data_IF_195553773005
#
_entry.id   IF_195553773005
#
_cell.length_a   1.000
_cell.length_b   1.000
_cell.length_c   1.000
_cell.angle_alpha   90.00
_cell.angle_beta   90.00
_cell.angle_gamma   90.00
#
_symmetry.space_group_name_H-M   'P 1'
#
loop_
_entity.id
_entity.type
_entity.pdbx_description
1 polymer ?
#
# COMPACT_ATOMS: atom_id res chain seq x y z
N UNK A 1 -11.96 13.45 -27.06
CA UNK A 1 -11.70 12.98 -25.77
C UNK A 1 -11.53 11.69 -26.19
N UNK A 2 -10.48 10.88 -25.89
CA UNK A 2 -10.28 9.57 -26.38
C UNK A 2 -10.86 8.99 -25.18
N UNK A 3 -11.47 7.92 -25.56
CA UNK A 3 -12.77 6.69 -24.51
C UNK A 3 -11.72 6.12 -23.92
N UNK A 4 -11.56 5.79 -22.81
CA UNK A 4 -11.12 5.41 -21.82
C UNK A 4 -11.37 3.97 -21.98
N UNK A 5 -9.85 3.61 -22.40
CA UNK A 5 -9.91 1.82 -22.69
C UNK A 5 -9.72 0.69 -21.13
N UNK A 6 -11.07 0.63 -20.73
CA UNK A 6 -10.83 -0.40 -19.65
C UNK A 6 -10.64 -1.76 -19.74
N UNK A 7 -10.69 -2.12 -21.31
CA UNK A 7 -9.80 -3.82 -21.12
C UNK A 7 -8.58 -3.62 -20.93
N UNK A 8 -7.79 -2.17 -21.56
CA UNK A 8 -6.10 -2.03 -21.10
C UNK A 8 -6.07 -2.28 -19.93
N UNK A 9 -7.37 -1.50 -18.95
CA UNK A 9 -6.85 -1.49 -17.85
C UNK A 9 -7.04 -2.80 -17.01
N UNK A 10 -8.05 -3.39 -16.92
CA UNK A 10 -8.05 -4.55 -16.47
C UNK A 10 -7.01 -5.62 -16.93
N UNK A 11 -6.57 -5.43 -18.24
CA UNK A 11 -5.43 -6.72 -18.85
C UNK A 11 -4.14 -5.77 -17.90
N UNK A 12 -3.71 -4.44 -17.92
CA UNK A 12 -2.55 -4.19 -17.25
C UNK A 12 -2.88 -4.54 -15.60
N UNK A 13 -3.74 -4.28 -14.78
CA UNK A 13 -4.17 -4.54 -13.77
C UNK A 13 -3.93 -6.22 -13.29
N UNK A 14 -4.75 -6.89 -13.80
CA UNK A 14 -4.59 -8.38 -14.11
C UNK A 14 -2.92 -8.77 -13.98
N UNK A 15 -2.24 -8.41 -14.85
CA UNK A 15 -0.45 -8.66 -14.65
C UNK A 15 0.05 -8.38 -13.02
N UNK A 16 -0.34 -7.00 -12.89
CA UNK A 16 0.51 -6.68 -11.68
C UNK A 16 0.06 -7.17 -10.41
N UNK A 17 -1.71 -7.66 -10.45
CA UNK A 17 -2.04 -8.49 -9.22
C UNK A 17 -1.41 -9.76 -9.43
N UNK A 18 -1.05 -10.66 -10.54
CA UNK A 18 -0.69 -11.58 -10.21
C UNK A 18 0.50 -11.22 -9.97
N UNK A 19 1.54 -10.94 -10.12
CA UNK A 19 3.02 -10.47 -9.24
C UNK A 19 3.25 -10.41 -7.94
N UNK A 20 1.74 -9.47 -7.65
CA UNK A 20 1.28 -9.86 -6.22
C UNK A 20 1.56 -10.78 -5.56
N UNK A 21 0.60 -11.50 -5.90
CA UNK A 21 -0.49 -12.80 -5.50
C UNK A 21 1.43 -13.68 -5.14
N UNK A 22 1.82 -13.95 -6.25
CA UNK A 22 3.57 -14.18 -6.15
C UNK A 22 3.92 -13.96 -4.40
N UNK A 23 3.99 -12.72 -4.51
CA UNK A 23 4.80 -12.13 -3.20
C UNK A 23 4.03 -12.10 -1.94
N UNK A 24 2.62 -11.92 -2.19
CA UNK A 24 1.46 -11.88 -1.03
C UNK A 24 0.86 -12.35 -1.52
N UNK A 25 0.34 -13.87 -1.26
CA UNK A 25 -0.47 -15.42 -1.60
C UNK A 25 -1.72 -14.93 -0.92
N UNK A 26 -1.53 -14.38 0.27
CA UNK A 26 -3.52 -14.12 0.91
C UNK A 26 -3.91 -12.77 0.50
N UNK A 27 -4.01 -12.84 -1.14
CA UNK A 27 -4.44 -11.85 -1.65
C UNK A 27 -5.82 -12.42 -2.31
N UNK A 28 -6.96 -11.60 -2.17
CA UNK A 28 -8.26 -11.85 -2.27
C UNK A 28 -8.92 -10.78 -3.36
N UNK A 29 -9.46 -11.44 -4.94
CA UNK A 29 -9.93 -9.73 -5.28
C UNK A 29 -11.80 -10.21 -5.29
N UNK A 30 -11.68 -8.99 -5.11
CA UNK A 30 -13.54 -8.65 -4.40
C UNK A 30 -14.13 -7.79 -5.98
N UNK A 31 -15.05 -8.55 -6.49
CA UNK A 31 -15.44 -8.82 -7.65
C UNK A 31 -16.82 -8.09 -7.42
N UNK A 32 -17.35 -7.24 -7.75
CA UNK A 32 -18.38 -6.12 -7.85
C UNK A 32 -19.39 -6.52 -9.10
N UNK A 33 -20.35 -7.65 -8.92
CA UNK A 33 -21.10 -7.69 -10.32
C UNK A 33 -21.74 -5.91 -10.92
N UNK A 34 -21.19 -5.51 -12.00
CA UNK A 34 -21.80 -4.40 -11.93
C UNK A 34 -21.73 -4.20 -13.62
N UNK A 35 -23.21 -3.74 -14.43
CA UNK A 35 -23.04 -3.00 -15.73
C UNK A 35 -21.93 -2.51 -16.31
N UNK A 36 -21.37 -1.15 -15.22
CA UNK A 36 -20.83 -0.51 -15.28
C UNK A 36 -19.22 -0.52 -14.87
N UNK A 37 -17.65 -0.92 -15.89
CA UNK A 37 -16.97 -1.32 -15.49
C UNK A 37 -16.63 -0.41 -14.15
N UNK A 38 -15.97 -0.81 -13.35
CA UNK A 38 -15.63 -0.17 -11.51
C UNK A 38 -13.95 -0.42 -11.43
N UNK A 39 -13.27 0.25 -10.76
CA UNK A 39 -12.17 -0.24 -10.07
C UNK A 39 -11.54 -1.22 -9.52
N UNK A 40 -10.43 -2.23 -9.61
CA UNK A 40 -10.29 -3.36 -8.89
C UNK A 40 -10.47 -3.22 -7.41
N UNK A 41 -10.73 -3.77 -6.61
CA UNK A 41 -10.85 -3.84 -5.17
C UNK A 41 -10.14 -5.51 -4.70
N UNK A 42 -9.09 -5.23 -3.88
CA UNK A 42 -8.42 -6.50 -3.44
C UNK A 42 -8.45 -6.35 -1.99
N UNK A 43 -8.90 -7.57 -1.12
CA UNK A 43 -8.60 -7.83 0.37
C UNK A 43 -6.89 -8.60 0.15
N UNK A 44 -5.91 -8.25 0.74
CA UNK A 44 -4.39 -8.10 1.31
C UNK A 44 -4.34 -8.56 2.51
N UNK A 45 -4.21 -9.58 2.84
CA UNK A 45 -3.30 -9.85 3.95
C UNK A 45 -1.62 -9.49 3.75
N UNK A 46 -1.37 -8.78 4.05
CA UNK A 46 -0.01 -7.95 3.45
C UNK A 46 1.48 -8.86 4.54
N UNK A 47 1.62 -9.82 4.33
CA UNK A 47 2.50 -10.99 4.57
C UNK A 47 3.38 -11.61 3.51
N UNK A 48 4.36 -11.37 3.53
CA UNK A 48 4.74 -11.71 2.17
C UNK A 48 5.55 -13.63 2.28
N UNK A 49 5.77 -14.29 1.33
CA UNK A 49 5.64 -15.13 0.94
C UNK A 49 6.78 -16.18 1.62
N UNK A 50 7.62 -15.34 1.77
CA UNK A 50 9.23 -15.86 2.70
C UNK A 50 8.60 -16.07 4.14
N UNK A 51 7.85 -15.18 4.77
CA UNK A 51 7.41 -15.27 5.84
C UNK A 51 6.22 -16.95 6.47
N UNK A 52 5.72 -16.51 5.63
CA UNK A 52 4.83 -17.82 4.85
C UNK A 52 5.26 -19.23 5.47
N UNK A 53 6.32 -19.53 4.57
CA UNK A 53 7.15 -20.62 3.87
C UNK A 53 8.54 -20.73 5.30
N UNK A 54 8.49 -19.63 5.82
CA UNK A 54 9.63 -19.49 7.42
C UNK A 54 8.82 -20.36 8.53
N UNK A 55 7.59 -19.73 8.82
CA UNK A 55 6.39 -20.04 10.04
C UNK A 55 5.50 -20.80 9.72
N UNK A 56 5.65 -21.57 8.36
CA UNK A 56 4.28 -22.26 8.04
C UNK A 56 3.39 -21.85 8.32
N UNK A 57 2.91 -20.52 8.18
CA UNK A 57 1.99 -19.36 8.76
C UNK A 57 0.44 -19.72 7.90
N UNK A 58 -0.92 -19.32 8.54
CA UNK A 58 -2.13 -19.43 8.09
C UNK A 58 -2.49 -17.89 7.93
N UNK A 59 -3.53 -17.43 6.74
CA UNK A 59 -3.97 -16.21 6.41
C UNK A 59 -4.48 -15.99 8.03
N UNK A 60 -4.81 -16.22 9.08
CA UNK A 60 -5.35 -15.92 9.93
C UNK A 60 -4.68 -15.61 11.20
N UNK A 61 -3.47 -16.37 11.38
CA UNK A 61 -2.23 -15.54 12.07
C UNK A 61 -2.42 -14.54 11.90
N UNK A 62 -2.67 -13.21 11.10
CA UNK A 62 -2.67 -12.12 10.61
C UNK A 62 -3.56 -10.83 10.46
N UNK A 63 -4.60 -11.67 11.14
CA UNK A 63 -5.99 -10.84 11.84
C UNK A 63 -6.37 -10.92 12.70
N UNK A 64 -5.43 -10.89 13.71
CA UNK A 64 -5.69 -10.43 15.13
C UNK A 64 -5.39 -9.05 15.62
N UNK A 65 -5.09 -8.42 16.61
CA UNK A 65 -4.99 -7.30 17.19
C UNK A 65 -4.04 -6.34 16.44
N UNK A 66 -2.94 -6.97 15.50
CA UNK A 66 -2.42 -6.16 14.63
C UNK A 66 -2.67 -6.69 13.31
N UNK A 67 -3.69 -6.96 13.02
CA UNK A 67 -4.14 -7.65 11.99
C UNK A 67 -3.52 -6.86 10.64
N UNK A 68 -2.39 -7.02 9.98
CA UNK A 68 -2.11 -6.59 8.29
C UNK A 68 -3.13 -7.03 7.33
N UNK A 69 -4.23 -6.60 7.40
CA UNK A 69 -5.74 -6.33 6.32
C UNK A 69 -5.42 -5.53 5.93
N UNK A 70 -5.15 -5.23 4.45
CA UNK A 70 -5.31 -4.22 3.76
C UNK A 70 -6.30 -4.04 2.36
N UNK A 71 -7.30 -3.35 2.45
CA UNK A 71 -8.06 -3.33 1.38
C UNK A 71 -7.56 -2.15 0.12
N UNK A 72 -7.38 -2.51 -1.07
CA UNK A 72 -6.88 -2.39 -1.98
C UNK A 72 -7.82 -1.38 -2.80
N UNK A 73 -8.15 -0.31 -3.39
CA UNK A 73 -8.65 0.25 -4.31
C UNK A 73 -7.74 0.54 -5.61
N UNK A 74 -7.83 0.16 -6.87
CA UNK A 74 -6.69 0.09 -7.87
C UNK A 74 -7.37 0.85 -8.74
N UNK A 75 -7.51 2.38 -8.99
CA UNK A 75 -8.02 3.77 -9.88
C UNK A 75 -7.65 3.35 -11.21
N UNK A 76 -8.07 3.17 -12.29
CA UNK A 76 -8.01 3.57 -13.89
C UNK A 76 -6.63 4.37 -14.06
N UNK A 77 -5.65 5.20 -13.31
CA UNK A 77 -4.74 5.82 -13.47
C UNK A 77 -3.73 5.27 -12.64
N UNK A 78 -3.69 4.17 -11.79
CA UNK A 78 -2.93 3.70 -10.58
C UNK A 78 -1.12 3.87 -11.43
N UNK A 79 -1.03 3.66 -12.38
CA UNK A 79 0.19 3.73 -12.77
C UNK A 79 0.56 5.10 -12.37
N UNK A 80 0.00 6.07 -12.18
CA UNK A 80 0.65 7.44 -12.62
C UNK A 80 0.23 8.06 -10.89
N UNK A 81 -1.28 7.46 -10.09
CA UNK A 81 -0.91 8.46 -9.10
C UNK A 81 -0.76 7.19 -7.63
N UNK A 82 -1.09 5.96 -8.04
CA UNK A 82 -0.91 4.82 -6.78
C UNK A 82 -2.40 4.24 -6.96
N UNK A 83 -2.47 3.43 -5.77
CA UNK A 83 -3.19 2.94 -5.32
C UNK A 83 -4.43 3.86 -4.11
N UNK A 84 -5.49 3.10 -3.81
CA UNK A 84 -5.64 3.93 -2.38
C UNK A 84 -5.79 2.64 -1.45
N UNK A 85 -5.01 2.56 -0.11
CA UNK A 85 -4.98 1.61 0.37
C UNK A 85 -5.33 1.75 1.74
N UNK A 86 -6.03 0.84 2.17
CA UNK A 86 -6.76 1.27 3.73
C UNK A 86 -6.64 -0.15 4.47
N UNK A 87 -6.51 0.42 5.97
CA UNK A 87 -5.80 -0.88 6.53
C UNK A 87 -5.47 -0.04 7.93
N UNK A 88 -5.16 -1.24 9.16
CA UNK A 88 -4.16 -0.77 10.51
C UNK A 88 -5.11 0.03 11.14
N UNK A 89 -6.48 -0.04 11.49
CA UNK A 89 -7.11 0.07 12.37
C UNK A 89 -7.07 0.63 13.88
N UNK A 90 -5.92 -0.59 14.41
CA UNK A 90 -5.57 -0.77 15.30
C UNK A 90 -4.27 0.55 15.54
N UNK A 91 -3.84 0.96 14.83
CA UNK A 91 -2.99 2.43 15.21
C UNK A 91 -3.64 3.07 16.22
N UNK A 92 -2.63 3.86 16.78
CA UNK A 92 -3.16 4.47 18.12
C UNK A 92 -2.15 6.09 17.98
N UNK A 93 -2.81 6.90 17.07
CA UNK A 93 -2.15 8.13 16.52
C UNK A 93 -1.69 9.14 17.64
N UNK A 94 -2.14 8.52 18.74
CA UNK A 94 -1.80 9.75 20.11
C UNK A 94 -0.68 8.99 20.74
N UNK A 95 -0.02 8.27 20.19
CA UNK A 95 0.89 7.39 20.75
C UNK A 95 2.17 7.40 19.87
N UNK A 96 1.74 7.82 18.46
CA UNK A 96 2.54 8.20 17.07
C UNK A 96 3.45 9.70 17.28
N UNK A 97 4.48 9.97 17.15
CA UNK A 97 4.33 11.81 16.53
C UNK A 97 4.04 11.93 15.86
N UNK A 98 3.47 13.07 15.58
CA UNK A 98 2.46 13.73 14.59
C UNK A 98 3.16 13.69 13.25
N UNK A 99 4.57 13.81 13.11
CA UNK A 99 5.48 14.64 12.26
C UNK A 99 5.66 12.41 11.32
N UNK A 100 4.94 11.80 11.80
CA UNK A 100 5.46 10.46 11.17
C UNK A 100 4.13 10.12 10.82
N UNK A 101 2.97 10.77 10.88
CA UNK A 101 1.41 10.33 10.77
C UNK A 101 1.74 10.58 8.97
N UNK A 102 1.58 9.30 8.53
CA UNK A 102 1.26 9.13 6.80
C UNK A 102 0.14 8.80 6.66
N UNK A 103 -0.99 9.39 6.86
CA UNK A 103 -2.44 8.75 6.66
C UNK A 103 -3.26 10.19 5.87
N UNK A 104 -3.64 9.73 4.72
CA UNK A 104 -4.53 10.70 3.97
C UNK A 104 -6.00 10.76 4.56
N UNK A 105 -6.46 10.11 5.55
CA UNK A 105 -8.01 10.21 5.88
C UNK A 105 -8.11 8.61 6.60
N UNK A 106 -9.30 8.24 7.00
CA UNK A 106 -9.84 7.35 7.77
C UNK A 106 -10.88 6.83 6.75
N UNK A 107 -11.52 5.23 6.97
CA UNK A 107 -12.53 5.13 5.88
C UNK A 107 -13.03 3.74 6.93
N UNK A 108 -14.53 3.70 7.59
CA UNK A 108 -14.57 2.32 8.53
C UNK A 108 -13.91 2.02 9.42
N UNK A 109 -13.18 3.05 10.38
CA UNK A 109 -11.81 2.67 11.14
C UNK A 109 -10.69 2.62 10.42
N UNK A 110 -10.60 2.51 9.26
CA UNK A 110 -8.71 2.07 8.56
C UNK A 110 -8.82 3.51 8.02
N UNK A 111 -7.26 3.18 8.25
CA UNK A 111 -6.31 4.40 7.63
C UNK A 111 -6.03 4.43 6.03
N UNK A 112 -6.11 5.71 5.76
CA UNK A 112 -6.13 5.20 4.28
C UNK A 112 -4.27 5.99 4.47
N UNK A 113 -3.61 5.05 3.84
CA UNK A 113 -1.90 5.26 3.75
C UNK A 113 -1.54 6.39 2.58
N UNK A 114 -0.45 6.78 3.07
CA UNK A 114 0.44 7.15 2.31
C UNK A 114 1.41 6.80 1.50
N UNK A 115 0.97 6.33 0.65
CA UNK A 115 2.08 4.88 -0.09
C UNK A 115 3.24 5.31 -1.00
N UNK A 116 3.12 6.61 -1.10
CA UNK A 116 3.99 7.35 -2.07
C UNK A 116 4.23 8.80 -2.64
N UNK A 117 4.77 9.18 -3.16
CA UNK A 117 5.00 10.36 -4.22
C UNK A 117 4.25 10.22 -5.45
N UNK A 118 3.07 11.04 -5.92
CA UNK A 118 2.44 10.30 -7.51
C UNK A 118 3.48 10.15 -8.63
N UNK A 119 4.54 11.78 -8.41
CA UNK A 119 5.81 11.39 -9.29
C UNK A 119 6.58 10.75 -9.17
N UNK A 120 6.47 9.42 -8.66
CA UNK A 120 7.41 8.29 -8.21
C UNK A 120 6.83 7.11 -8.98
N UNK A 121 5.39 6.75 -9.07
CA UNK A 121 4.22 5.60 -9.86
C UNK A 121 5.10 5.37 -10.98
N UNK A 122 5.27 6.61 -12.08
CA UNK A 122 5.20 6.34 -13.22
C UNK A 122 6.63 5.21 -13.48
N UNK A 123 7.50 5.47 -12.54
CA UNK A 123 9.08 4.80 -12.77
C UNK A 123 8.80 3.34 -12.04
N UNK A 124 7.68 2.78 -11.39
CA UNK A 124 7.63 1.49 -10.39
C UNK A 124 7.13 0.24 -11.61
N UNK A 125 7.83 -0.71 -12.28
CA UNK A 125 7.49 -1.85 -12.61
C UNK A 125 5.92 -2.13 -12.79
N UNK A 126 5.80 -2.59 -11.45
CA UNK A 126 4.44 -2.46 -10.48
C UNK A 126 3.98 -2.31 -9.23
N UNK A 127 2.80 -0.73 -9.91
CA UNK A 127 2.53 0.08 -8.53
C UNK A 127 2.13 -0.61 -7.56
N UNK A 128 1.18 -1.48 -7.67
CA UNK A 128 0.09 -2.24 -6.70
C UNK A 128 1.06 -2.94 -5.86
N UNK A 129 2.23 -3.76 -6.32
CA UNK A 129 3.18 -4.58 -5.32
C UNK A 129 3.77 -3.55 -4.58
N UNK A 130 4.55 -2.71 -4.76
CA UNK A 130 5.36 -1.30 -4.20
C UNK A 130 4.10 -0.63 -3.00
N UNK A 131 3.30 -0.18 -3.83
CA UNK A 131 2.55 0.10 -2.72
C UNK A 131 1.72 -0.41 -1.31
N UNK A 132 1.57 -2.14 -1.66
CA UNK A 132 1.53 -2.95 -0.73
C UNK A 132 2.47 -3.50 0.07
N UNK A 133 4.23 -3.23 -0.71
CA UNK A 133 5.50 -3.19 0.47
C UNK A 133 5.53 -2.25 1.22
N UNK A 134 5.07 -0.90 0.93
CA UNK A 134 4.98 0.15 1.70
C UNK A 134 3.77 0.20 2.73
N UNK A 135 3.36 -0.01 2.51
CA UNK A 135 1.76 0.07 3.64
C UNK A 135 2.73 -1.34 4.76
N UNK A 136 2.81 -2.61 4.51
CA UNK A 136 3.41 -3.49 5.21
C UNK A 136 4.79 -2.98 5.92
N UNK A 137 5.60 -2.42 5.42
CA UNK A 137 6.57 -1.48 6.18
C UNK A 137 6.35 -0.14 7.31
N UNK A 138 5.22 0.21 7.08
CA UNK A 138 4.18 1.49 7.24
C UNK A 138 4.10 0.67 8.82
N UNK A 139 3.03 -0.71 8.88
CA UNK A 139 2.50 -1.26 9.79
C UNK A 139 3.61 -1.84 10.72
N UNK A 140 4.40 -2.47 10.03
CA UNK A 140 5.39 -2.88 10.91
C UNK A 140 6.51 -2.01 11.93
N UNK A 141 6.81 -0.92 11.50
CA UNK A 141 7.42 0.52 12.00
C UNK A 141 6.31 0.93 12.91
N UNK A 142 4.65 0.84 12.49
CA UNK A 142 3.93 1.65 14.06
C UNK A 142 3.56 0.86 14.79
N UNK A 143 3.60 -0.61 14.46
CA UNK A 143 3.73 -2.09 15.67
C UNK A 143 4.70 -1.87 16.45
N UNK A 144 6.10 -2.28 16.01
CA UNK A 144 7.09 -2.15 16.64
C UNK A 144 7.27 -0.68 17.65
N UNK A 145 7.13 0.57 17.07
CA UNK A 145 7.03 1.89 18.13
C UNK A 145 5.91 1.79 19.10
N UNK A 146 4.56 1.27 18.81
CA UNK A 146 3.65 1.27 19.79
C UNK A 146 3.99 -0.08 20.66
N UNK A 147 4.40 -1.00 20.83
CA UNK A 147 5.06 -2.06 21.34
C UNK A 147 6.52 -1.91 22.08
N UNK A 148 6.82 -0.80 21.50
CA UNK A 148 8.22 -0.37 22.94
C UNK A 148 9.54 -1.09 22.33
N UNK A 149 9.24 -1.53 20.88
CA UNK A 149 10.49 -2.60 20.65
C UNK A 149 11.40 -1.27 20.09
N UNK A 150 10.80 -0.09 19.52
CA UNK A 150 11.99 1.07 18.87
C UNK A 150 11.73 2.19 20.16
N UNK A 151 12.18 2.95 19.58
CA UNK A 151 11.91 4.54 20.28
C UNK A 151 12.10 5.55 19.45
N UNK A 152 11.52 5.21 18.22
CA UNK A 152 11.43 5.95 17.17
C UNK A 152 10.66 5.06 15.77
N UNK A 153 9.82 5.81 14.81
CA UNK A 153 9.27 5.21 13.85
C UNK A 153 10.21 4.94 12.72
N UNK A 154 10.58 4.36 11.96
CA UNK A 154 11.66 4.17 11.05
C UNK A 154 11.00 3.94 9.87
N UNK A 155 11.03 5.06 9.67
CA UNK A 155 10.02 4.96 7.99
C UNK A 155 11.05 6.01 6.91
N UNK A 156 10.92 5.59 5.49
CA UNK A 156 11.78 6.21 4.72
C UNK A 156 10.40 6.91 4.23
N UNK A 157 10.07 8.22 4.20
CA UNK A 157 9.29 8.99 4.46
C UNK A 157 9.41 10.23 3.55
N UNK A 158 8.54 10.95 2.98
CA UNK A 158 8.69 12.49 2.13
C UNK A 158 7.34 13.04 3.04
N UNK A 159 7.65 13.98 3.25
CA UNK A 159 6.71 15.37 3.95
C UNK A 159 5.40 15.04 2.81
N UNK A 160 3.81 15.55 3.47
CA UNK A 160 2.52 15.10 3.06
C UNK A 160 2.63 16.71 1.46
N UNK A 161 2.52 16.29 0.72
CA UNK A 161 1.60 17.50 -0.27
C UNK A 161 3.01 17.93 -0.74
N UNK A 162 2.62 19.33 -1.53
CA UNK A 162 4.10 19.76 -2.07
C UNK A 162 5.13 19.64 -1.86
N UNK A 163 5.25 19.89 -0.08
CA UNK A 163 6.57 19.65 0.10
C UNK A 163 7.50 18.41 -0.02
N UNK A 164 6.33 17.27 0.10
CA UNK A 164 7.40 15.80 -0.12
C UNK A 164 7.57 15.75 -1.67
N UNK A 165 6.77 16.47 -2.45
CA UNK A 165 6.89 16.42 -3.64
C UNK A 165 8.10 17.22 -4.35
N UNK A 166 8.35 18.34 -3.55
CA UNK A 166 9.66 19.00 -3.38
C UNK A 166 11.43 18.27 -3.19
N UNK A 167 10.81 17.24 -2.12
CA UNK A 167 11.93 16.54 -1.24
C UNK A 167 12.39 15.39 -2.34
N UNK A 168 11.27 14.95 -2.60
CA UNK A 168 11.32 13.92 -3.66
C UNK A 168 12.32 14.52 -4.95
N UNK A 169 11.91 15.27 -5.59
CA UNK A 169 12.46 16.22 -6.62
C UNK A 169 14.14 16.41 -6.50
N UNK A 170 14.06 16.96 -5.59
CA UNK A 170 15.76 17.14 -4.67
C UNK A 170 16.36 15.83 -4.59
N UNK A 171 15.72 14.64 -4.43
CA UNK A 171 16.50 13.05 -3.94
C UNK A 171 16.60 12.26 -4.98
N UNK A 172 15.56 12.48 -6.46
CA UNK A 172 15.75 11.70 -7.33
C UNK A 172 17.30 11.62 -7.80
N UNK A 173 18.15 11.89 -7.54
CA UNK A 173 19.12 11.65 -7.88
C UNK A 173 19.94 10.30 -7.41
N UNK A 174 19.19 9.99 -5.88
CA UNK A 174 19.91 9.04 -5.06
C UNK A 174 18.92 7.95 -5.76
N UNK A 175 17.94 7.63 -6.49
CA UNK A 175 17.21 6.45 -7.12
C UNK A 175 17.09 6.33 -8.39
N UNK A 176 18.19 7.20 -8.99
CA UNK A 176 19.09 6.63 -10.65
C UNK A 176 19.86 5.37 -10.62
N UNK A 177 20.47 4.91 -9.59
CA UNK A 177 21.21 3.84 -9.72
C UNK A 177 21.03 2.43 -9.27
N UNK A 178 20.10 2.22 -9.44
CA UNK A 178 19.32 0.77 -9.48
C UNK A 178 18.62 0.25 -10.57
#
# INVERSE_FOLDING_TARGET
>A
MTEFDYNEYYKNAQEDIMELIQEYPFTKRVIIPSVIPEPIILNVVAVNNGLIHECNAQENDFKGEYSKELKIIIPYDYTRNGCKIYGASWIDLEKIPQKDHHFNGKENGKYLFCVGVPQSFIHLKNVILENVRTAESMMIAYESYQRGMTNKVDLIAYSHGEEGKNEYSRNRKRYRTI
#
